data_IF_734057742981
#
_entry.id   IF_734057742981
#
_cell.length_a   1.000
_cell.length_b   1.000
_cell.length_c   1.000
_cell.angle_alpha   90.00
_cell.angle_beta   90.00
_cell.angle_gamma   90.00
#
_symmetry.space_group_name_H-M   'P 1'
#
loop_
_entity.id
_entity.type
_entity.pdbx_description
1 polymer ?
#
# COMPACT_ATOMS: atom_id res chain seq x y z
N UNK A 1 -19.38 -30.70 1.48
CA UNK A 1 -17.96 -30.55 0.70
C UNK A 1 -18.45 -29.61 -0.68
N UNK A 2 -17.70 -28.77 -0.96
CA UNK A 2 -17.71 -27.97 -2.20
C UNK A 2 -16.78 -28.37 -3.53
N UNK A 3 -17.04 -29.74 -4.27
CA UNK A 3 -16.05 -29.89 -5.15
C UNK A 3 -16.23 -29.23 -6.14
N UNK A 4 -16.70 -28.29 -6.28
CA UNK A 4 -16.21 -27.37 -7.24
C UNK A 4 -15.95 -26.02 -6.53
N UNK A 5 -15.78 -25.69 -5.43
CA UNK A 5 -15.25 -24.84 -5.15
C UNK A 5 -16.47 -23.80 -4.22
N UNK A 6 -16.37 -22.76 -2.99
CA UNK A 6 -17.49 -22.52 -3.04
C UNK A 6 -17.91 -21.17 -3.51
N UNK A 7 -19.34 -21.26 -3.78
CA UNK A 7 -19.91 -19.98 -4.55
C UNK A 7 -19.56 -18.85 -3.92
N UNK A 8 -18.91 -17.78 -4.89
CA UNK A 8 -19.01 -16.28 -4.33
C UNK A 8 -19.91 -15.60 -3.84
N UNK A 9 -21.52 -15.90 -4.00
CA UNK A 9 -21.71 -15.28 -3.09
C UNK A 9 -22.38 -15.86 -1.98
N UNK A 10 -21.57 -16.83 -1.27
CA UNK A 10 -21.39 -17.58 -0.11
C UNK A 10 -19.71 -16.65 0.44
N UNK A 11 -18.64 -16.96 0.00
CA UNK A 11 -17.66 -16.05 0.28
C UNK A 11 -17.74 -15.41 0.38
N UNK A 12 -18.63 -14.37 0.08
CA UNK A 12 -18.68 -13.07 0.89
C UNK A 12 -19.45 -12.78 1.59
N UNK A 13 -20.06 -13.92 2.17
CA UNK A 13 -20.89 -13.80 3.78
C UNK A 13 -20.55 -14.17 4.44
N UNK A 14 -18.99 -14.90 4.34
CA UNK A 14 -18.61 -15.54 5.34
C UNK A 14 -17.43 -14.83 6.85
N UNK A 15 -17.76 -13.40 6.19
CA UNK A 15 -17.07 -11.93 7.60
C UNK A 15 -16.20 -12.53 8.65
N UNK A 16 -16.10 -12.82 9.54
CA UNK A 16 -14.95 -13.08 10.56
C UNK A 16 -14.82 -14.80 10.45
N UNK A 17 -15.61 -15.63 10.41
CA UNK A 17 -15.64 -16.72 10.33
C UNK A 17 -14.52 -17.15 9.12
N UNK A 18 -14.14 -16.12 7.99
CA UNK A 18 -13.08 -16.12 6.77
C UNK A 18 -12.07 -16.90 7.67
N UNK A 19 -11.54 -15.86 8.39
CA UNK A 19 -9.85 -16.07 9.30
C UNK A 19 -9.28 -17.40 9.71
N UNK A 20 -10.68 -18.43 10.16
CA UNK A 20 -9.87 -19.84 10.26
C UNK A 20 -9.12 -20.36 9.19
N UNK A 21 -9.73 -19.33 7.58
CA UNK A 21 -9.54 -20.28 6.14
C UNK A 21 -8.06 -20.91 6.34
N UNK A 22 -7.21 -21.78 5.42
CA UNK A 22 -6.23 -22.30 5.33
C UNK A 22 -5.80 -21.75 3.85
N UNK A 23 -4.95 -21.57 3.22
CA UNK A 23 -4.34 -21.49 2.07
C UNK A 23 -5.43 -22.24 1.05
N UNK A 24 -5.28 -23.65 1.46
CA UNK A 24 -5.80 -24.38 0.85
C UNK A 24 -7.33 -23.97 0.72
N UNK A 25 -8.10 -23.69 1.90
CA UNK A 25 -9.25 -23.32 1.33
C UNK A 25 -9.70 -21.61 0.55
N UNK A 26 -8.88 -21.14 0.62
CA UNK A 26 -8.82 -19.58 0.44
C UNK A 26 -8.66 -19.76 -1.77
N UNK A 27 -7.95 -21.11 -1.97
CA UNK A 27 -7.83 -21.82 -3.31
C UNK A 27 -9.10 -21.98 -4.08
N UNK A 28 -9.98 -22.29 -3.21
CA UNK A 28 -11.05 -22.84 -3.64
C UNK A 28 -12.04 -21.62 -3.52
N UNK A 29 -12.09 -20.53 -3.03
CA UNK A 29 -13.09 -19.29 -3.39
C UNK A 29 -12.99 -18.82 -5.11
N UNK A 30 -14.25 -18.23 -4.98
CA UNK A 30 -14.29 -17.68 -6.23
C UNK A 30 -14.33 -15.62 -5.85
N UNK A 31 -13.52 -15.24 -6.27
CA UNK A 31 -12.94 -13.57 -5.82
C UNK A 31 -13.13 -12.95 -7.35
N UNK A 32 -13.96 -12.66 -7.89
CA UNK A 32 -14.01 -12.11 -8.70
C UNK A 32 -14.47 -10.47 -8.76
N UNK A 33 -15.41 -9.91 -7.86
CA UNK A 33 -16.16 -8.98 -7.15
C UNK A 33 -15.55 -8.17 -6.61
N UNK A 34 -15.48 -6.62 -6.42
CA UNK A 34 -14.51 -5.73 -5.80
C UNK A 34 -15.22 -5.80 -4.56
N UNK A 35 -16.65 -6.03 -4.63
CA UNK A 35 -17.49 -6.55 -2.99
C UNK A 35 -17.28 -7.76 -2.50
N UNK A 36 -16.74 -8.55 -3.12
CA UNK A 36 -16.01 -10.15 -2.56
C UNK A 36 -14.18 -9.55 -1.86
N UNK A 37 -14.40 -9.65 -2.33
CA UNK A 37 -12.80 -8.46 -2.35
C UNK A 37 -13.17 -8.07 -0.82
N UNK A 38 -13.68 -6.81 -0.88
CA UNK A 38 -13.82 -5.82 -0.17
C UNK A 38 -14.68 -6.41 1.51
N UNK A 39 -15.37 -7.29 1.56
CA UNK A 39 -15.89 -7.83 2.49
C UNK A 39 -15.10 -9.25 3.18
N UNK A 40 -14.39 -9.79 1.97
CA UNK A 40 -13.10 -10.63 2.97
C UNK A 40 -11.63 -9.68 3.96
N UNK A 41 -11.71 -8.31 2.76
CA UNK A 41 -10.78 -7.73 3.53
C UNK A 41 -10.84 -6.49 4.72
N UNK A 42 -12.17 -6.91 5.32
CA UNK A 42 -12.99 -5.68 6.20
C UNK A 42 -12.21 -5.97 7.29
N UNK A 43 -11.44 -4.86 8.11
CA UNK A 43 -10.60 -5.04 9.06
C UNK A 43 -11.45 -5.52 10.60
N UNK A 44 -12.94 -5.40 10.57
CA UNK A 44 -13.88 -5.41 11.64
C UNK A 44 -14.06 -6.73 11.88
N UNK A 45 -13.57 -7.82 10.86
CA UNK A 45 -13.58 -9.55 10.87
C UNK A 45 -12.27 -9.70 11.32
N UNK A 46 -11.38 -9.33 11.67
CA UNK A 46 -9.99 -9.19 12.15
C UNK A 46 -8.87 -9.27 11.05
N UNK A 47 -7.78 -9.17 10.79
CA UNK A 47 -6.44 -9.37 10.28
C UNK A 47 -6.18 -10.13 9.23
N UNK A 48 -5.96 -10.37 7.95
CA UNK A 48 -5.10 -11.55 7.53
C UNK A 48 -3.76 -11.89 8.19
N UNK A 49 -3.23 -12.82 7.64
CA UNK A 49 -1.84 -13.07 7.64
C UNK A 49 -1.36 -12.88 6.43
N UNK A 50 -0.18 -12.20 5.96
CA UNK A 50 0.38 -11.72 4.60
C UNK A 50 0.46 -12.74 3.93
N UNK A 51 0.53 -14.24 3.97
CA UNK A 51 0.23 -15.14 2.90
C UNK A 51 -0.94 -15.02 2.56
N UNK A 52 -2.10 -15.47 3.59
CA UNK A 52 -3.57 -15.53 2.91
C UNK A 52 -3.76 -13.96 2.63
N UNK A 53 -3.68 -12.79 3.11
CA UNK A 53 -3.94 -11.70 2.35
C UNK A 53 -3.49 -11.17 1.20
N UNK A 54 -2.06 -11.93 0.42
CA UNK A 54 -1.47 -12.05 -0.60
C UNK A 54 -2.56 -12.86 -1.47
N UNK A 55 -2.97 -14.09 -1.20
CA UNK A 55 -3.97 -15.39 -1.64
C UNK A 55 -5.27 -14.71 -2.59
N UNK A 56 -5.74 -14.04 -1.04
CA UNK A 56 -7.18 -13.38 -1.37
C UNK A 56 -6.73 -11.93 -2.49
N UNK A 57 -6.16 -11.90 -2.28
CA UNK A 57 -5.94 -10.31 -3.61
C UNK A 57 -5.48 -11.13 -5.03
N UNK A 58 -4.53 -11.50 -4.96
CA UNK A 58 -4.00 -12.72 -6.18
C UNK A 58 -5.32 -12.74 -6.53
N UNK A 59 -5.56 -13.66 -6.13
CA UNK A 59 -7.40 -14.85 -7.07
C UNK A 59 -8.05 -13.25 -7.67
N UNK A 60 -8.22 -12.15 -6.82
CA UNK A 60 -8.75 -11.27 -7.38
C UNK A 60 -8.17 -10.67 -8.80
N UNK A 61 -6.84 -10.53 -8.80
CA UNK A 61 -6.04 -9.52 -9.69
C UNK A 61 -5.91 -10.98 -11.00
N UNK A 62 -6.29 -11.92 -10.79
CA UNK A 62 -6.50 -13.19 -11.89
C UNK A 62 -7.17 -12.89 -12.73
N UNK A 63 -8.45 -12.36 -12.83
CA UNK A 63 -9.81 -12.61 -13.00
C UNK A 63 -9.47 -11.56 -14.07
N UNK A 64 -9.97 -11.58 -15.52
CA UNK A 64 -9.65 -10.98 -16.14
C UNK A 64 -10.13 -9.38 -16.52
N UNK A 65 -9.49 -8.29 -16.58
CA UNK A 65 -9.94 -7.06 -16.10
C UNK A 65 -10.01 -6.24 -15.04
N UNK A 66 -9.65 -6.91 -13.72
CA UNK A 66 -9.63 -6.41 -12.87
C UNK A 66 -8.02 -5.96 -12.37
N UNK A 67 -7.87 -5.01 -11.56
CA UNK A 67 -6.68 -4.42 -11.15
C UNK A 67 -6.96 -3.73 -10.06
N UNK A 68 -5.84 -3.19 -9.65
CA UNK A 68 -5.63 -2.55 -7.88
C UNK A 68 -6.30 -0.71 -8.58
N UNK A 69 -7.30 -0.57 -8.59
CA UNK A 69 -8.38 0.83 -8.88
C UNK A 69 -8.07 0.99 -7.49
N UNK A 70 -8.81 2.56 -7.02
CA UNK A 70 -8.65 3.38 -5.93
C UNK A 70 -9.87 2.56 -5.31
N UNK A 71 -10.83 2.23 -5.88
CA UNK A 71 -11.55 1.37 -4.99
C UNK A 71 -11.06 0.05 -4.28
N UNK A 72 -10.53 -0.48 -5.24
CA UNK A 72 -9.74 -1.97 -4.19
C UNK A 72 -8.65 -1.52 -3.20
N UNK A 73 -8.16 -0.70 -3.68
CA UNK A 73 -6.62 0.19 -2.94
C UNK A 73 -7.49 0.54 -1.21
N UNK A 74 -8.59 1.18 -1.64
CA UNK A 74 -9.67 1.81 -0.42
C UNK A 74 -10.13 0.42 0.64
N UNK A 75 -10.18 -0.35 -0.24
CA UNK A 75 -10.43 -1.63 0.49
C UNK A 75 -9.65 -2.59 1.11
N UNK A 76 -8.43 -2.84 0.37
CA UNK A 76 -7.13 -3.68 1.16
C UNK A 76 -6.50 -3.15 2.23
N UNK A 77 -6.48 -1.56 2.16
CA UNK A 77 -5.98 -0.63 3.28
C UNK A 77 -4.35 -1.55 3.47
N UNK A 78 -4.05 -1.53 4.63
CA UNK A 78 -2.73 -2.21 4.73
C UNK A 78 -2.55 -3.84 4.58
N UNK A 79 -3.16 -4.24 3.73
CA UNK A 79 -3.11 -5.54 3.06
C UNK A 79 -2.46 -5.62 1.97
N UNK A 80 -2.03 -4.47 1.45
CA UNK A 80 -1.28 -4.09 0.09
C UNK A 80 -0.11 -3.97 0.33
N UNK A 81 0.70 -4.24 1.35
CA UNK A 81 1.92 -4.54 1.76
C UNK A 81 2.21 -5.99 1.54
N UNK A 82 1.46 -7.34 1.78
CA UNK A 82 1.44 -8.72 1.17
C UNK A 82 1.92 -9.10 -0.24
N UNK A 83 1.60 -7.60 -1.16
CA UNK A 83 2.25 -8.01 -2.15
C UNK A 83 3.61 -8.05 -3.29
N UNK A 84 3.83 -8.94 -4.25
CA UNK A 84 4.95 -8.81 -4.79
C UNK A 84 5.18 -7.04 -5.56
N UNK A 85 6.25 -6.65 -5.34
CA UNK A 85 6.73 -5.43 -5.95
C UNK A 85 6.02 -5.62 -7.34
N UNK A 86 6.12 -6.89 -8.16
CA UNK A 86 5.18 -7.24 -9.74
C UNK A 86 3.96 -6.35 -9.80
N UNK A 87 3.22 -6.76 -8.53
CA UNK A 87 1.88 -6.13 -8.57
C UNK A 87 1.88 -5.04 -8.29
N UNK A 88 2.79 -4.38 -7.18
CA UNK A 88 2.70 -2.95 -6.91
C UNK A 88 3.28 -1.98 -7.68
N UNK A 89 3.67 -2.69 -9.04
CA UNK A 89 4.22 -1.77 -10.26
C UNK A 89 3.06 -1.90 -11.18
N UNK A 90 2.21 -2.43 -11.05
CA UNK A 90 1.01 -2.50 -12.11
C UNK A 90 0.28 -1.11 -11.32
N UNK A 91 0.04 -0.92 -10.53
CA UNK A 91 -1.02 0.54 -9.73
C UNK A 91 -0.52 1.51 -10.77
N UNK A 92 -1.96 2.05 -11.18
CA UNK A 92 -1.84 3.62 -12.24
C UNK A 92 -1.60 4.78 -10.87
N UNK A 93 -0.91 5.98 -11.60
CA UNK A 93 -0.62 6.93 -11.05
C UNK A 93 -2.29 7.54 -10.22
N UNK A 94 -2.91 7.32 -11.38
CA UNK A 94 -4.21 7.96 -11.48
C UNK A 94 -5.30 7.63 -10.19
N UNK A 95 -4.46 5.67 -10.33
CA UNK A 95 -4.91 5.01 -9.15
C UNK A 95 -4.96 5.66 -7.37
N UNK A 96 -3.88 6.06 -7.37
CA UNK A 96 -3.04 6.62 -6.22
C UNK A 96 -3.70 8.05 -5.88
N UNK A 97 -3.94 8.74 -7.20
CA UNK A 97 -4.60 9.93 -7.08
C UNK A 97 -6.02 10.21 -6.12
N UNK A 98 -6.95 8.79 -6.65
CA UNK A 98 -8.30 8.46 -6.55
C UNK A 98 -8.34 8.05 -4.96
N UNK A 99 -7.27 7.15 -4.25
CA UNK A 99 -6.91 6.79 -2.97
C UNK A 99 -7.64 7.15 -1.80
N UNK A 100 -7.52 7.00 -0.57
CA UNK A 100 -7.29 7.17 0.34
C UNK A 100 -5.80 7.50 0.76
N UNK A 101 -5.19 7.98 1.24
CA UNK A 101 -3.89 7.67 2.14
C UNK A 101 -3.63 6.59 1.84
N UNK A 102 -2.62 5.87 1.38
CA UNK A 102 -2.27 3.97 1.87
C UNK A 102 -1.52 4.16 3.31
N UNK A 103 -1.64 3.12 3.79
CA UNK A 103 -1.31 2.60 5.24
C UNK A 103 -0.26 1.38 4.59
N UNK A 104 1.12 2.40 4.53
CA UNK A 104 2.01 1.34 4.00
C UNK A 104 2.94 1.12 5.26
N UNK A 105 2.77 1.19 6.68
CA UNK A 105 3.70 0.56 7.66
C UNK A 105 4.27 -0.63 7.87
N UNK A 106 3.46 -1.75 7.34
CA UNK A 106 3.82 -2.98 7.34
C UNK A 106 4.81 -3.19 5.77
N UNK A 107 4.88 -2.74 4.94
CA UNK A 107 5.55 -2.64 3.48
C UNK A 107 7.45 -2.41 3.84
N UNK A 108 7.76 -3.74 2.91
CA UNK A 108 9.47 -3.15 2.82
C UNK A 108 9.92 -2.05 2.11
N UNK A 109 11.48 -1.71 2.61
CA UNK A 109 11.69 -0.31 1.96
C UNK A 109 11.95 -0.50 0.14
N UNK A 110 11.89 -1.75 -0.14
CA UNK A 110 12.15 -2.08 -1.74
C UNK A 110 9.83 -1.58 -2.37
N UNK A 111 9.11 -2.09 -1.47
CA UNK A 111 8.08 -1.85 -1.96
C UNK A 111 7.68 -0.40 -1.66
N UNK A 112 8.24 0.56 -0.61
CA UNK A 112 7.74 1.36 -0.42
C UNK A 112 8.10 2.25 -1.27
N UNK A 113 9.82 2.13 -2.05
CA UNK A 113 10.60 2.64 -2.93
C UNK A 113 9.18 2.54 -4.17
N UNK A 114 8.98 1.82 -4.69
CA UNK A 114 8.03 1.79 -5.72
C UNK A 114 6.79 2.67 -5.51
N UNK A 115 6.23 2.24 -4.40
CA UNK A 115 4.40 3.18 -4.16
C UNK A 115 5.08 4.36 -4.04
N UNK A 116 6.17 4.81 -3.32
CA UNK A 116 6.99 6.38 -3.53
C UNK A 116 6.89 6.89 -5.24
N UNK A 117 7.48 5.91 -5.65
CA UNK A 117 7.87 6.68 -7.34
C UNK A 117 6.23 6.98 -7.85
N UNK A 118 5.28 6.13 -8.10
CA UNK A 118 4.02 5.56 -8.34
C UNK A 118 3.32 7.38 -8.03
N UNK A 119 3.78 7.40 -6.80
CA UNK A 119 3.19 8.59 -5.73
C UNK A 119 3.61 10.05 -6.20
N UNK A 120 4.40 10.18 -6.83
CA UNK A 120 5.57 11.31 -7.22
C UNK A 120 4.54 11.83 -8.47
N UNK A 121 4.80 10.65 -9.52
CA UNK A 121 4.05 10.93 -10.63
C UNK A 121 2.20 11.62 -10.70
N UNK A 122 1.93 10.55 -9.80
CA UNK A 122 0.38 11.13 -9.19
C UNK A 122 0.34 12.36 -8.61
N UNK A 123 1.38 13.24 -8.17
CA UNK A 123 1.18 14.19 -7.11
C UNK A 123 1.75 15.20 -8.00
N UNK A 124 2.29 15.22 -9.16
CA UNK A 124 3.34 15.91 -9.67
C UNK A 124 2.69 17.07 -9.97
N UNK A 125 1.54 17.30 -10.65
CA UNK A 125 0.24 18.57 -10.98
C UNK A 125 0.79 19.29 -9.65
N UNK A 126 0.88 18.79 -8.37
CA UNK A 126 0.35 19.85 -7.31
C UNK A 126 1.81 20.35 -6.92
N UNK A 127 3.22 20.20 -7.11
CA UNK A 127 4.32 20.37 -7.15
C UNK A 127 4.58 22.04 -7.22
N UNK A 128 3.66 22.88 -7.59
CA UNK A 128 3.64 24.30 -7.51
C UNK A 128 2.76 24.67 -5.97
N UNK A 129 2.70 23.79 -4.91
CA UNK A 129 1.74 24.61 -4.12
C UNK A 129 2.88 23.45 -3.22
N UNK A 130 4.01 23.48 -2.57
CA UNK A 130 4.57 23.12 -1.48
C UNK A 130 3.60 22.27 -0.58
N UNK A 131 2.81 22.89 0.20
CA UNK A 131 2.14 22.54 1.30
C UNK A 131 1.25 21.19 1.09
N UNK A 132 0.51 21.78 -0.36
CA UNK A 132 -0.52 20.53 -0.79
C UNK A 132 0.63 18.99 -1.01
N UNK A 133 1.38 19.44 -2.20
CA UNK A 133 1.97 18.59 -2.45
C UNK A 133 2.79 17.67 -1.11
N UNK A 134 3.22 18.54 -0.18
CA UNK A 134 3.84 17.34 1.27
C UNK A 134 2.73 16.68 1.75
N UNK A 135 1.55 17.51 1.97
CA UNK A 135 0.43 16.61 2.56
C UNK A 135 -0.02 15.57 2.14
N UNK A 136 -0.17 15.27 0.59
CA UNK A 136 -0.45 14.13 -0.36
C UNK A 136 0.79 13.03 -0.37
N UNK A 137 2.09 13.10 -0.27
CA UNK A 137 3.12 12.28 -0.45
C UNK A 137 3.49 11.74 0.96
N UNK A 138 3.27 12.69 1.80
CA UNK A 138 3.43 12.00 3.57
C UNK A 138 3.66 10.48 3.75
N UNK A 139 2.62 9.99 3.39
CA UNK A 139 2.65 8.31 3.56
C UNK A 139 3.57 7.78 2.47
N UNK A 140 4.02 8.11 1.70
CA UNK A 140 4.98 7.54 0.54
C UNK A 140 6.03 7.72 0.87
N UNK A 141 6.41 8.50 2.04
CA UNK A 141 8.24 9.20 2.01
C UNK A 141 9.02 8.40 2.28
N UNK A 142 8.58 7.36 3.13
CA UNK A 142 9.38 6.11 3.55
C UNK A 142 10.16 5.31 2.55
N UNK A 143 10.00 5.42 1.38
CA UNK A 143 10.44 4.83 -0.16
C UNK A 143 11.20 5.96 -0.77
N UNK A 144 11.31 7.21 -0.09
CA UNK A 144 11.51 8.46 -0.84
C UNK A 144 13.19 8.27 -0.85
N UNK A 145 13.82 8.82 -2.14
CA UNK A 145 15.48 8.87 -2.38
C UNK A 145 16.17 9.78 -1.11
N UNK A 146 16.76 10.59 -0.86
CA UNK A 146 17.74 11.46 -0.01
C UNK A 146 17.20 12.55 -1.06
N UNK A 147 17.30 12.64 -2.05
CA UNK A 147 17.29 13.94 -2.86
C UNK A 147 16.19 14.54 -2.95
N UNK A 148 14.81 13.81 -2.84
CA UNK A 148 13.83 14.52 -2.53
C UNK A 148 13.10 14.74 -1.29
N UNK A 149 13.98 14.01 0.02
CA UNK A 149 13.22 14.15 0.98
C UNK A 149 14.31 16.12 1.26
N UNK A 150 15.51 15.90 1.16
CA UNK A 150 16.44 16.75 1.07
C UNK A 150 15.65 18.41 0.56
N UNK A 151 14.91 18.07 -0.65
CA UNK A 151 14.02 19.26 -1.36
C UNK A 151 13.03 19.57 -0.53
N UNK A 152 12.34 18.46 0.35
CA UNK A 152 11.12 18.79 0.58
C UNK A 152 11.45 19.69 2.10
N UNK A 153 13.03 19.27 2.91
CA UNK A 153 13.36 20.05 3.97
C UNK A 153 13.34 21.35 3.76
N UNK A 154 13.75 21.83 2.74
CA UNK A 154 14.25 23.20 2.05
C UNK A 154 12.84 23.99 1.82
N UNK A 155 11.77 23.53 1.52
CA UNK A 155 10.71 24.34 1.93
C UNK A 155 9.63 24.51 3.06
N UNK A 156 10.34 24.61 4.25
CA UNK A 156 10.07 25.04 5.41
C UNK A 156 8.84 23.96 6.22
N UNK A 157 9.15 23.10 5.27
CA UNK A 157 7.85 21.90 5.83
C UNK A 157 8.13 20.93 6.94
N UNK A 158 7.78 21.30 7.90
CA UNK A 158 8.52 20.55 9.38
C UNK A 158 7.57 19.07 8.97
N UNK A 159 8.74 18.41 8.96
CA UNK A 159 8.79 16.60 9.26
C UNK A 159 8.36 16.36 10.25
N UNK A 160 7.53 15.66 10.88
CA UNK A 160 6.68 15.17 11.87
C UNK A 160 7.71 13.88 12.25
N UNK A 161 7.81 13.59 13.63
CA UNK A 161 8.98 12.49 14.22
C UNK A 161 8.22 11.38 13.39
N UNK A 162 7.06 10.89 13.64
CA UNK A 162 6.11 9.53 12.82
C UNK A 162 7.08 9.79 11.24
N UNK A 163 6.86 10.19 10.27
CA UNK A 163 7.20 10.66 8.72
C UNK A 163 8.85 10.26 8.97
N UNK A 164 9.61 10.97 9.89
CA UNK A 164 10.73 11.06 10.02
C UNK A 164 11.62 9.65 10.05
N UNK A 165 11.01 8.88 11.09
CA UNK A 165 11.21 7.45 11.64
C UNK A 165 10.77 6.57 10.69
N UNK A 166 9.91 7.16 9.73
CA UNK A 166 9.36 5.98 8.22
C UNK A 166 10.34 5.93 6.89
N UNK A 167 11.38 7.32 7.11
CA UNK A 167 12.00 7.13 6.26
C UNK A 167 12.78 5.76 5.81
N UNK A 168 13.83 5.77 4.93
CA UNK A 168 14.77 4.50 4.66
C UNK A 168 15.94 5.04 5.73
N UNK A 169 16.31 4.07 6.63
CA UNK A 169 17.53 4.18 7.30
C UNK A 169 18.66 4.84 6.72
N UNK A 170 18.96 4.18 5.40
CA UNK A 170 19.97 4.64 4.49
C UNK A 170 20.09 6.24 4.34
N UNK A 171 18.86 6.92 4.42
CA UNK A 171 18.76 8.08 4.24
C UNK A 171 18.65 8.83 5.63
N UNK A 172 18.66 8.29 6.38
CA UNK A 172 18.59 8.82 7.53
C UNK A 172 20.10 9.13 8.46
N UNK A 173 20.65 7.66 7.97
CA UNK A 173 22.06 8.19 8.22
C UNK A 173 22.74 8.87 7.70
N UNK A 174 22.67 9.02 6.35
CA UNK A 174 23.31 9.84 5.42
C UNK A 174 23.34 11.46 5.86
N UNK A 175 22.14 12.02 6.73
CA UNK A 175 21.41 12.74 7.12
C UNK A 175 22.09 13.13 8.17
N UNK A 176 22.61 12.23 9.11
CA UNK A 176 23.10 12.55 10.40
C UNK A 176 24.29 12.32 10.40
N UNK A 177 25.25 12.17 8.92
CA UNK A 177 26.45 12.31 9.15
C UNK A 177 26.97 13.82 8.61
N UNK A 178 25.78 13.98 7.53
CA UNK A 178 25.80 15.52 6.79
C UNK A 178 26.04 16.44 8.01
N UNK A 179 25.15 16.48 8.65
CA UNK A 179 24.80 17.30 10.06
C UNK A 179 25.97 17.24 11.23
N UNK A 180 26.49 16.13 11.50
CA UNK A 180 27.82 16.32 12.24
C UNK A 180 28.93 16.86 11.21
N UNK A 181 29.30 17.08 10.08
CA UNK A 181 30.14 17.13 9.23
C UNK A 181 30.20 18.87 8.77
N UNK A 182 28.66 19.45 9.13
CA UNK A 182 28.55 20.88 8.97
C UNK A 182 29.10 21.56 10.51
N UNK A 183 29.25 20.71 11.45
CA UNK A 183 29.72 20.86 12.62
C UNK A 183 30.87 20.95 13.33
N UNK A 184 31.93 20.52 12.31
CA UNK A 184 33.55 20.58 12.17
C UNK A 184 34.69 21.68 11.27
#
# INVERSE_FOLDING_TARGET
>A
AYPLGVPEEQVQLLGSVSRVATLNDISKWTITKVDTLAALVKTDDGSWEAAQSKAIITKYLETPGNSLGATELNSIGSNLCSLDISSLEKIKPVNIRNAKPLNLASCSTEQKKVLYEISKISFVSQSSNPTTYSNLIRSYLGGAPLTDVVELSKQNIHMDLKTFQSLDPNVISVRVLEFARERV
#
